data_IF_173302341514
#
_entry.id   IF_173302341514
#
_cell.length_a   1.000
_cell.length_b   1.000
_cell.length_c   1.000
_cell.angle_alpha   90.00
_cell.angle_beta   90.00
_cell.angle_gamma   90.00
#
_symmetry.space_group_name_H-M   'P 1'
#
loop_
_entity.id
_entity.type
_entity.pdbx_description
1 polymer ?
#
# COMPACT_ATOMS: atom_id res chain seq x y z
N UNK A 1 -20.20 -3.92 15.89
CA UNK A 1 -18.92 -3.40 15.10
C UNK A 1 -17.86 -4.88 14.46
N UNK A 2 -17.36 -5.62 15.51
CA UNK A 2 -16.28 -6.83 15.71
C UNK A 2 -16.94 -7.45 14.34
N UNK A 3 -18.28 -7.97 14.43
CA UNK A 3 -18.67 -8.70 13.22
C UNK A 3 -18.50 -8.37 12.02
N UNK A 4 -18.89 -6.84 12.01
CA UNK A 4 -18.41 -5.95 10.63
C UNK A 4 -16.93 -6.01 9.85
N UNK A 5 -16.27 -5.76 11.07
CA UNK A 5 -14.80 -5.70 11.02
C UNK A 5 -14.54 -6.98 10.65
N UNK A 6 -14.68 -8.03 11.19
CA UNK A 6 -14.43 -9.36 10.47
C UNK A 6 -14.74 -10.27 9.31
N UNK A 7 -16.07 -9.33 8.78
CA UNK A 7 -16.45 -10.38 7.74
C UNK A 7 -16.39 -9.38 6.24
N UNK A 8 -16.46 -7.79 6.59
CA UNK A 8 -16.46 -6.90 5.49
C UNK A 8 -15.37 -6.36 5.35
N UNK A 9 -14.31 -5.76 6.66
CA UNK A 9 -13.58 -4.76 6.29
C UNK A 9 -12.15 -5.48 5.93
N UNK A 10 -12.12 -6.91 6.11
CA UNK A 10 -10.82 -7.39 5.96
C UNK A 10 -11.43 -8.44 4.30
N UNK A 11 -12.46 -8.68 4.06
CA UNK A 11 -12.62 -8.66 2.83
C UNK A 11 -11.76 -8.26 1.47
N UNK A 12 -11.88 -6.90 1.56
CA UNK A 12 -11.58 -6.22 0.25
C UNK A 12 -10.08 -6.37 0.10
N UNK A 13 -9.28 -6.42 1.02
CA UNK A 13 -7.35 -7.08 1.08
C UNK A 13 -7.41 -8.63 0.69
N UNK A 14 -8.37 -9.27 1.36
CA UNK A 14 -8.06 -10.52 0.64
C UNK A 14 -8.61 -10.68 -0.24
N UNK A 15 -9.70 -9.96 -1.21
CA UNK A 15 -10.09 -10.44 -2.13
C UNK A 15 -8.74 -9.55 -3.13
N UNK A 16 -8.36 -8.54 -3.05
CA UNK A 16 -7.18 -8.39 -4.00
C UNK A 16 -6.28 -9.19 -3.85
N UNK A 17 -6.16 -9.90 -2.85
CA UNK A 17 -4.76 -10.88 -2.97
C UNK A 17 -5.42 -12.07 -4.26
N UNK A 18 -6.54 -12.55 -3.88
CA UNK A 18 -7.07 -13.42 -4.66
C UNK A 18 -6.95 -13.05 -5.97
N UNK A 19 -7.44 -12.02 -6.67
CA UNK A 19 -7.51 -11.37 -8.01
C UNK A 19 -6.03 -11.71 -8.30
N UNK A 20 -4.79 -10.97 -7.79
CA UNK A 20 -3.68 -11.44 -8.48
C UNK A 20 -3.50 -12.81 -8.32
N UNK A 21 -3.59 -13.28 -7.34
CA UNK A 21 -3.25 -14.94 -7.45
C UNK A 21 -4.16 -15.58 -8.68
N UNK A 22 -5.03 -15.34 -8.68
CA UNK A 22 -6.37 -15.92 -10.04
C UNK A 22 -6.05 -15.37 -11.23
N UNK A 23 -5.46 -14.10 -11.33
CA UNK A 23 -5.70 -13.75 -12.52
C UNK A 23 -3.85 -13.44 -13.25
N UNK A 24 -2.91 -13.67 -12.11
CA UNK A 24 -1.77 -13.51 -12.81
C UNK A 24 -0.83 -14.57 -12.44
N UNK A 25 -0.83 -14.89 -11.80
CA UNK A 25 -0.10 -16.52 -10.63
C UNK A 25 -0.34 -17.72 -11.29
N UNK A 26 -1.67 -18.16 -10.85
CA UNK A 26 -2.27 -19.18 -11.67
C UNK A 26 -2.08 -19.40 -13.10
N UNK A 27 -2.10 -18.32 -13.89
CA UNK A 27 -1.80 -18.94 -15.25
C UNK A 27 -0.44 -18.76 -15.90
N UNK A 28 0.69 -18.33 -14.84
CA UNK A 28 1.89 -17.56 -14.81
C UNK A 28 3.02 -18.90 -14.30
N UNK A 29 2.87 -19.99 -13.64
CA UNK A 29 3.47 -20.66 -12.71
C UNK A 29 4.51 -20.19 -12.32
N UNK A 30 5.48 -19.79 -13.12
CA UNK A 30 7.14 -20.23 -13.57
C UNK A 30 7.66 -18.47 -13.58
N UNK A 31 6.89 -17.30 -13.37
CA UNK A 31 7.02 -16.14 -13.82
C UNK A 31 6.92 -15.31 -12.02
N UNK A 32 8.34 -14.97 -12.01
CA UNK A 32 8.35 -13.91 -10.68
C UNK A 32 7.57 -12.62 -10.81
N UNK A 33 6.86 -12.44 -9.83
CA UNK A 33 6.15 -11.08 -9.92
C UNK A 33 6.24 -9.99 -8.78
N UNK A 34 6.22 -9.05 -9.38
CA UNK A 34 7.01 -7.87 -8.49
C UNK A 34 5.31 -7.06 -8.25
N UNK A 35 5.09 -6.87 -6.53
CA UNK A 35 3.69 -6.05 -6.14
C UNK A 35 4.43 -5.02 -5.56
N UNK A 36 3.81 -4.04 -6.03
CA UNK A 36 4.10 -2.98 -5.24
C UNK A 36 2.11 -2.90 -4.58
N UNK A 37 2.88 -2.49 -3.08
CA UNK A 37 1.31 -2.35 -2.38
C UNK A 37 1.39 -0.50 -1.83
N UNK A 38 0.80 0.48 -2.21
CA UNK A 38 0.80 1.81 -1.80
C UNK A 38 -0.59 1.65 -0.97
N UNK A 39 -0.42 1.19 0.22
CA UNK A 39 -1.75 0.82 0.84
C UNK A 39 -0.54 0.99 2.72
N UNK A 40 -1.66 1.60 3.64
CA UNK A 40 -0.85 1.26 5.16
C UNK A 40 -0.44 -0.42 5.01
N UNK A 41 1.08 -0.39 6.02
CA UNK A 41 1.42 -1.93 6.28
C UNK A 41 0.79 -2.52 6.69
N UNK A 42 0.75 -4.14 6.28
CA UNK A 42 0.07 -4.95 6.31
C UNK A 42 -1.58 -4.97 5.93
N UNK A 43 -1.42 -4.41 5.05
CA UNK A 43 -2.80 -4.20 5.15
C UNK A 43 -4.05 -5.34 3.99
N UNK A 44 -2.76 -6.08 3.63
CA UNK A 44 -3.29 -7.49 2.48
C UNK A 44 -2.22 -8.78 3.42
N UNK A 45 -2.59 -9.56 3.22
CA UNK A 45 -2.59 -11.18 2.91
C UNK A 45 -1.45 -11.43 2.60
N UNK A 46 0.06 -11.00 2.70
CA UNK A 46 0.99 -11.05 1.69
C UNK A 46 1.56 -12.39 1.55
N UNK A 47 2.27 -13.50 2.71
CA UNK A 47 2.62 -14.35 2.55
C UNK A 47 1.83 -15.80 2.02
N UNK A 48 0.75 -16.07 3.15
CA UNK A 48 0.05 -17.37 3.22
C UNK A 48 -0.60 -17.66 1.70
N UNK A 49 -1.50 -16.46 1.42
CA UNK A 49 -1.96 -16.84 0.20
C UNK A 49 -1.29 -16.71 -1.65
N UNK A 50 0.16 -17.00 -1.59
CA UNK A 50 0.50 -16.91 -2.15
C UNK A 50 1.99 -17.81 -2.62
N UNK A 51 2.12 -18.81 -1.84
CA UNK A 51 3.49 -19.49 -1.35
C UNK A 51 3.51 -20.13 -2.28
N UNK A 52 2.79 -21.02 -3.17
CA UNK A 52 3.42 -21.44 -4.55
C UNK A 52 4.21 -20.85 -5.11
N UNK A 53 4.25 -19.57 -5.31
CA UNK A 53 4.85 -18.72 -6.46
C UNK A 53 6.12 -18.45 -5.92
N UNK A 54 6.94 -17.54 -7.03
CA UNK A 54 7.77 -16.56 -6.78
C UNK A 54 7.21 -15.31 -6.50
N UNK A 55 7.19 -14.48 -5.51
CA UNK A 55 6.38 -13.61 -5.72
C UNK A 55 7.42 -12.29 -4.65
N UNK A 56 7.57 -11.55 -5.26
CA UNK A 56 8.12 -10.04 -4.19
C UNK A 56 7.37 -8.93 -3.86
N UNK A 57 7.06 -8.93 -2.55
CA UNK A 57 6.11 -7.79 -2.53
C UNK A 57 6.77 -6.84 -1.50
N UNK A 58 6.38 -5.40 -2.34
CA UNK A 58 7.34 -4.16 -1.88
C UNK A 58 6.25 -3.75 -0.92
N UNK A 59 5.86 -3.57 0.32
CA UNK A 59 4.86 -2.19 0.92
C UNK A 59 5.18 -1.59 1.87
N UNK A 60 4.60 -0.20 2.12
CA UNK A 60 4.95 0.51 2.72
C UNK A 60 5.53 0.13 4.13
N UNK A 61 6.58 0.70 4.58
CA UNK A 61 6.76 0.50 6.20
C UNK A 61 6.44 1.51 6.79
N UNK A 62 5.24 0.86 8.07
CA UNK A 62 5.07 1.86 9.42
C UNK A 62 6.04 1.67 10.23
N UNK A 63 7.40 1.95 10.50
CA UNK A 63 8.49 1.54 11.30
C UNK A 63 8.48 3.04 11.82
N UNK A 64 8.83 3.26 12.75
CA UNK A 64 9.21 4.83 13.08
C UNK A 64 10.54 4.82 12.97
N UNK A 65 10.65 6.13 12.32
CA UNK A 65 12.29 6.42 12.50
C UNK A 65 12.75 6.34 13.99
N UNK A 66 13.88 5.95 14.16
CA UNK A 66 14.85 6.22 15.29
C UNK A 66 14.93 7.26 15.85
N UNK A 67 15.16 8.28 14.78
CA UNK A 67 15.13 9.67 14.95
C UNK A 67 13.89 10.46 15.85
N UNK A 68 12.86 9.71 15.31
CA UNK A 68 11.36 10.62 15.69
C UNK A 68 10.89 9.83 17.08
N UNK A 69 11.63 8.42 17.11
CA UNK A 69 11.44 7.93 18.45
C UNK A 69 12.19 8.42 19.57
N UNK A 70 13.00 9.02 18.98
CA UNK A 70 14.15 10.34 20.49
C UNK A 70 13.19 11.51 20.28
N UNK A 71 12.62 12.08 19.35
CA UNK A 71 11.76 13.51 19.17
C UNK A 71 10.76 13.64 20.60
N UNK A 72 10.72 14.65 20.60
CA UNK A 72 10.15 15.24 22.10
C UNK A 72 9.44 16.57 21.78
N UNK A 73 8.13 16.86 21.88
CA UNK A 73 8.26 18.32 21.93
C UNK A 73 7.26 18.73 23.04
N UNK A 74 7.50 19.92 23.42
CA UNK A 74 6.49 20.10 24.47
C UNK A 74 5.01 20.86 24.02
N UNK A 75 4.24 20.29 24.49
CA UNK A 75 2.85 20.68 24.07
C UNK A 75 2.19 21.30 25.48
N UNK A 76 1.36 22.65 25.48
CA UNK A 76 0.62 22.96 26.83
C UNK A 76 -0.62 22.10 26.49
N UNK A 77 -1.11 21.58 27.56
CA UNK A 77 -1.86 20.56 28.00
C UNK A 77 -2.07 21.12 29.37
N UNK A 78 -3.54 21.61 29.08
CA UNK A 78 -4.31 22.64 30.10
C UNK A 78 -3.29 23.60 31.27
N UNK A 79 -2.44 24.35 30.30
CA UNK A 79 -1.89 24.96 30.67
C UNK A 79 -0.81 24.69 31.19
N UNK A 80 0.21 23.37 31.72
CA UNK A 80 0.99 22.72 31.70
C UNK A 80 1.73 22.75 30.44
N UNK A 81 2.73 22.20 30.66
CA UNK A 81 3.93 22.05 29.93
C UNK A 81 4.60 20.38 29.51
N UNK A 82 3.46 19.55 28.65
CA UNK A 82 3.87 17.92 29.01
C UNK A 82 4.83 17.87 28.21
N UNK A 83 5.92 16.81 27.97
CA UNK A 83 6.66 16.55 27.05
C UNK A 83 6.20 15.22 26.35
N UNK A 84 5.52 15.55 24.72
CA UNK A 84 4.92 14.48 24.53
C UNK A 84 6.17 13.82 23.43
N UNK A 85 6.26 12.68 23.05
CA UNK A 85 6.82 11.50 22.01
C UNK A 85 6.08 12.32 20.92
N UNK A 86 7.16 12.59 19.94
CA UNK A 86 6.30 12.68 18.71
C UNK A 86 5.59 11.82 17.91
N UNK A 87 4.80 11.45 17.20
CA UNK A 87 4.31 10.33 16.43
C UNK A 87 5.00 10.58 15.61
N UNK A 88 6.01 9.17 15.03
CA UNK A 88 7.03 9.45 14.08
C UNK A 88 6.43 9.35 12.81
N UNK A 89 7.10 10.20 12.24
CA UNK A 89 6.61 10.01 10.53
C UNK A 89 7.12 9.17 9.80
N UNK A 90 6.36 7.99 9.57
CA UNK A 90 6.91 6.96 8.70
C UNK A 90 6.71 6.83 7.59
N UNK A 91 7.00 6.09 6.58
CA UNK A 91 7.02 5.67 5.36
C UNK A 91 5.42 5.70 4.75
N UNK A 92 5.06 5.07 5.17
CA UNK A 92 3.49 5.00 4.90
C UNK A 92 3.21 6.67 4.94
N UNK A 93 3.05 6.96 6.09
CA UNK A 93 3.23 8.83 6.69
C UNK A 93 3.22 9.63 5.03
N UNK A 94 4.80 9.53 5.09
CA UNK A 94 5.35 10.51 4.29
C UNK A 94 4.47 10.16 2.56
N UNK A 95 4.11 8.89 2.38
CA UNK A 95 3.37 8.42 0.84
C UNK A 95 2.19 8.76 1.38
N UNK A 96 0.69 8.74 2.05
CA UNK A 96 0.08 9.06 2.08
C UNK A 96 -0.26 10.66 2.09
N UNK A 97 0.44 11.20 3.29
CA UNK A 97 0.89 13.05 2.79
C UNK A 97 1.22 13.63 1.30
N UNK A 98 2.21 13.02 0.74
CA UNK A 98 2.32 13.77 -0.78
C UNK A 98 2.81 12.62 -1.38
N UNK A 99 1.84 11.41 -2.17
CA UNK A 99 2.04 10.21 -2.79
C UNK A 99 2.94 10.75 -3.95
N UNK A 100 2.62 11.56 -4.40
CA UNK A 100 3.32 12.10 -6.10
C UNK A 100 5.00 12.48 -5.87
N UNK A 101 5.13 13.51 -4.90
CA UNK A 101 6.36 13.64 -4.14
C UNK A 101 7.14 11.92 -4.09
N UNK A 102 6.41 11.85 -3.04
CA UNK A 102 7.05 10.67 -2.89
C UNK A 102 7.53 9.31 -3.35
N UNK A 103 6.31 9.22 -4.48
CA UNK A 103 6.58 8.35 -5.85
C UNK A 103 7.78 8.63 -6.55
N UNK A 104 8.00 9.99 -6.97
CA UNK A 104 8.91 10.93 -7.40
C UNK A 104 10.21 10.00 -7.05
N UNK A 105 10.69 10.59 -5.28
CA UNK A 105 11.60 10.50 -5.01
C UNK A 105 12.05 9.02 -4.76
N UNK A 106 11.40 7.90 -4.55
CA UNK A 106 11.30 6.08 -3.62
C UNK A 106 11.33 5.32 -5.33
N UNK A 107 10.44 5.95 -6.53
CA UNK A 107 10.18 5.01 -7.42
C UNK A 107 11.92 4.21 -8.16
N UNK A 108 12.99 5.08 -8.09
CA UNK A 108 13.92 4.82 -8.56
C UNK A 108 14.43 3.63 -7.69
N UNK A 109 14.24 3.52 -6.20
CA UNK A 109 15.34 2.76 -5.39
C UNK A 109 14.12 1.40 -4.70
N UNK A 110 12.80 1.91 -4.91
CA UNK A 110 11.45 0.51 -4.85
C UNK A 110 12.18 -0.46 -6.27
N UNK A 111 13.05 -0.12 -7.17
CA UNK A 111 13.24 -0.91 -8.02
C UNK A 111 14.60 -1.60 -7.59
N UNK A 112 15.09 -2.73 -7.63
CA UNK A 112 15.46 -3.51 -7.44
C UNK A 112 16.74 -4.07 -8.62
N UNK A 113 15.59 -4.53 -9.76
CA UNK A 113 16.31 -4.81 -10.80
C UNK A 113 15.26 -4.30 -12.13
N UNK A 114 16.23 -4.52 -13.68
CA UNK A 114 15.69 -3.67 -14.63
C UNK A 114 14.19 -4.05 -15.53
N UNK A 115 13.12 -4.89 -14.77
CA UNK A 115 11.94 -4.85 -15.41
C UNK A 115 10.47 -4.64 -13.97
N UNK A 116 11.52 -4.58 -12.61
CA UNK A 116 10.21 -5.26 -12.12
C UNK A 116 9.58 -4.53 -11.04
N UNK A 117 8.14 -4.18 -11.87
CA UNK A 117 7.02 -4.17 -10.84
C UNK A 117 5.81 -4.23 -11.47
N UNK A 118 5.12 -5.15 -11.62
CA UNK A 118 4.16 -5.91 -12.24
C UNK A 118 2.79 -5.47 -11.90
N UNK A 119 2.42 -5.23 -10.87
CA UNK A 119 1.63 -4.94 -10.37
C UNK A 119 1.36 -4.05 -8.94
N UNK A 120 0.32 -2.78 -9.07
CA UNK A 120 0.44 -1.94 -8.56
C UNK A 120 -1.14 -2.09 -8.17
N UNK A 121 -0.79 -1.67 -6.53
CA UNK A 121 -1.99 -2.09 -5.58
C UNK A 121 -2.39 -1.02 -4.80
N UNK A 122 -3.26 -0.13 -4.76
CA UNK A 122 -3.50 1.09 -3.71
C UNK A 122 -5.06 1.48 -3.83
N UNK A 123 -5.00 2.24 -2.45
CA UNK A 123 -6.58 2.83 -2.25
C UNK A 123 -6.68 3.72 -3.50
N UNK A 124 -7.55 4.04 -3.81
CA UNK A 124 -8.54 4.79 -4.80
C UNK A 124 -7.67 6.36 -4.67
N UNK A 125 -8.25 6.47 -3.97
CA UNK A 125 -8.00 8.26 -3.81
C UNK A 125 -6.58 8.50 -3.69
N UNK A 126 -5.77 7.39 -3.28
CA UNK A 126 -4.42 7.71 -3.71
C UNK A 126 -3.57 7.06 -4.83
N UNK A 127 -4.01 6.33 -5.24
CA UNK A 127 -4.18 5.82 -6.86
C UNK A 127 -4.39 6.99 -7.53
N UNK A 128 -5.29 7.68 -7.69
CA UNK A 128 -5.55 8.77 -8.46
C UNK A 128 -4.63 10.12 -8.03
N UNK A 129 -4.48 10.12 -7.70
CA UNK A 129 -3.18 11.16 -7.02
C UNK A 129 -1.89 10.83 -8.01
N UNK A 130 -1.41 9.34 -8.04
CA UNK A 130 -0.58 9.04 -8.79
C UNK A 130 -1.01 8.57 -10.32
N UNK A 131 -1.88 8.82 -10.52
CA UNK A 131 -1.91 7.77 -11.83
C UNK A 131 -1.89 8.41 -12.91
N UNK A 132 -1.71 9.74 -12.80
CA UNK A 132 -1.02 10.05 -14.19
C UNK A 132 0.69 9.82 -14.26
N UNK A 133 1.39 9.43 -12.80
CA UNK A 133 2.80 9.41 -13.35
C UNK A 133 2.60 7.34 -13.41
N UNK A 134 1.49 6.57 -13.77
CA UNK A 134 1.48 5.11 -13.66
C UNK A 134 1.20 5.28 -15.06
N UNK A 135 0.36 5.76 -15.53
CA UNK A 135 -0.12 5.64 -16.95
C UNK A 135 1.02 5.48 -17.81
N UNK A 136 1.79 7.44 -17.63
CA UNK A 136 3.39 7.40 -17.77
C UNK A 136 4.17 6.13 -18.21
N UNK A 137 4.12 5.29 -17.13
CA UNK A 137 4.56 4.28 -17.01
C UNK A 137 3.93 2.96 -17.56
N UNK A 138 3.17 2.75 -18.31
CA UNK A 138 2.13 1.84 -19.34
C UNK A 138 1.62 0.97 -18.00
N UNK A 139 1.01 1.62 -16.98
CA UNK A 139 0.18 1.00 -15.94
C UNK A 139 -1.39 1.16 -16.32
N UNK A 140 -2.70 0.06 -16.40
CA UNK A 140 -3.96 -0.05 -16.55
C UNK A 140 -4.39 -0.27 -15.25
N UNK A 141 -5.23 0.01 -15.10
CA UNK A 141 -6.23 -0.35 -13.72
C UNK A 141 -7.14 -1.32 -14.20
N UNK A 142 -6.96 -2.37 -13.70
CA UNK A 142 -8.06 -4.23 -14.16
C UNK A 142 -8.67 -4.40 -13.43
N UNK A 143 -8.98 -3.62 -12.40
CA UNK A 143 -9.98 -4.28 -11.03
C UNK A 143 -9.80 -2.93 -10.18
N UNK A 144 -11.13 -3.30 -9.83
CA UNK A 144 -11.79 -1.83 -8.35
C UNK A 144 -12.48 -3.18 -7.46
N UNK A 145 -12.11 -3.11 -6.20
CA UNK A 145 -12.56 -3.88 -5.06
C UNK A 145 -13.04 -3.05 -4.11
N UNK A 146 -14.39 -3.45 -3.69
CA UNK A 146 -14.32 -2.88 -2.31
C UNK A 146 -14.13 -2.93 -1.43
N UNK A 147 -13.52 -2.68 -0.67
CA UNK A 147 -12.56 -2.57 1.12
C UNK A 147 -13.80 -2.59 2.17
N UNK A 148 -14.39 -1.05 1.90
CA UNK A 148 -15.24 -0.89 3.58
C UNK A 148 -15.98 0.07 3.43
N UNK A 149 -17.15 0.22 4.13
CA UNK A 149 -17.84 1.41 3.88
C UNK A 149 -17.37 2.23 5.38
N UNK A 150 -16.95 1.47 6.50
CA UNK A 150 -16.19 2.04 7.51
C UNK A 150 -14.72 2.18 7.20
N UNK A 151 -14.12 2.94 7.22
CA UNK A 151 -12.87 3.47 7.55
C UNK A 151 -12.47 3.62 8.59
N UNK A 152 -10.81 2.94 9.34
CA UNK A 152 -10.06 3.19 10.45
C UNK A 152 -9.16 3.94 10.82
N UNK A 153 -8.90 4.50 9.54
CA UNK A 153 -7.93 5.99 9.32
C UNK A 153 -8.53 6.66 8.15
N UNK A 154 -7.61 8.19 7.85
CA UNK A 154 -7.55 8.85 7.08
C UNK A 154 -7.24 8.37 6.07
N UNK A 155 -6.04 7.28 6.25
CA UNK A 155 -5.58 6.74 5.14
C UNK A 155 -5.87 5.65 3.97
N UNK A 156 -6.96 4.96 4.62
CA UNK A 156 -7.43 3.92 4.02
C UNK A 156 -8.96 4.79 3.20
N UNK A 157 -9.53 3.63 2.00
CA UNK A 157 -10.41 4.31 1.41
C UNK A 157 -11.30 3.05 0.90
N UNK A 158 -12.57 3.30 0.66
CA UNK A 158 -13.82 2.60 0.18
C UNK A 158 -13.18 1.43 -0.50
N UNK A 159 -12.28 1.65 -1.47
CA UNK A 159 -12.07 0.65 -2.63
C UNK A 159 -10.60 0.71 -2.91
N UNK A 160 -10.40 -0.06 -3.40
CA UNK A 160 -8.91 -0.54 -3.72
C UNK A 160 -8.63 -1.01 -5.39
N UNK A 161 -7.93 -0.38 -5.88
CA UNK A 161 -7.27 -0.30 -7.39
C UNK A 161 -6.08 -1.14 -7.64
N UNK A 162 -6.63 -1.97 -8.41
CA UNK A 162 -5.51 -3.04 -8.78
C UNK A 162 -5.01 -2.68 -10.38
N UNK A 163 -3.72 -2.33 -10.56
CA UNK A 163 -3.06 -2.02 -11.93
C UNK A 163 -2.09 -2.86 -12.30
N UNK A 164 -1.85 -3.35 -13.49
CA UNK A 164 -0.84 -4.14 -14.10
C UNK A 164 -0.22 -3.24 -15.15
N UNK A 165 1.03 -3.38 -15.39
CA UNK A 165 2.31 -2.90 -16.52
C UNK A 165 1.56 -3.83 -17.62
N UNK A 166 1.38 -2.99 -18.84
CA UNK A 166 0.70 -3.12 -19.88
C UNK A 166 1.80 -4.43 -20.88
N UNK A 167 2.66 -3.97 -20.08
CA UNK A 167 3.73 -5.49 -21.06
C UNK A 167 3.69 -6.91 -20.86
N UNK A 168 2.67 -6.76 -19.15
CA UNK A 168 2.24 -8.58 -18.46
C UNK A 168 0.90 -8.74 -19.33
N UNK A 169 0.69 -8.05 -19.93
CA UNK A 169 -1.38 -8.25 -20.45
C UNK A 169 -0.94 -8.94 -22.04
#
# INVERSE_FOLDING_TARGET
MALYFGLVHQRGPHAAANFVFSRILEPNPNTTVHILQLMPCFSMPQHSSLHPHTVHIRMLDCTASLESMNSRSPELVNGQVEEYREEGYDEADQFHNDPLGWIRDNWPLIKPSTEGISVVIAYEKTYRRIESFLKKKNYKVVKSIFHSHFLTSSNQDSRILISLKTDNL
#
